data_IF_125668988249
#
_entry.id   IF_125668988249
#
_cell.length_a   1.000
_cell.length_b   1.000
_cell.length_c   1.000
_cell.angle_alpha   90.00
_cell.angle_beta   90.00
_cell.angle_gamma   90.00
#
_symmetry.space_group_name_H-M   'P 1'
#
loop_
_entity.id
_entity.type
_entity.pdbx_description
1 polymer ?
#
# COMPACT_ATOMS: atom_id res chain seq x y z
N UNK A 1 -15.34 -27.29 6.61
CA UNK A 1 -14.67 -26.73 7.54
C UNK A 1 -13.77 -27.29 7.93
N UNK A 2 -12.62 -27.39 8.25
CA UNK A 2 -11.46 -27.76 9.57
C UNK A 2 -11.81 -26.88 10.65
N UNK A 3 -12.25 -28.11 11.39
CA UNK A 3 -12.28 -28.26 12.90
C UNK A 3 -11.11 -27.19 13.44
N UNK A 4 -11.26 -26.17 14.48
CA UNK A 4 -10.50 -25.54 15.17
C UNK A 4 -9.53 -27.09 15.76
N UNK A 5 -9.71 -27.61 16.53
CA UNK A 5 -8.63 -28.47 16.64
C UNK A 5 -7.84 -29.36 15.63
N UNK A 6 -8.32 -29.88 14.48
CA UNK A 6 -7.42 -29.83 13.16
C UNK A 6 -6.43 -28.78 12.58
N UNK A 7 -7.07 -27.36 12.89
CA UNK A 7 -5.72 -26.40 12.51
C UNK A 7 -4.79 -26.47 13.12
N UNK A 8 -5.23 -26.68 14.52
CA UNK A 8 -3.79 -26.74 15.55
C UNK A 8 -3.22 -27.75 15.34
N UNK A 9 -3.44 -28.92 15.06
CA UNK A 9 -2.60 -30.05 14.75
C UNK A 9 -1.79 -29.57 13.37
N UNK A 10 -2.32 -29.40 12.87
CA UNK A 10 -1.66 -29.09 11.40
C UNK A 10 -0.72 -27.86 11.77
N UNK A 11 -0.84 -27.07 12.12
CA UNK A 11 0.28 -25.60 12.57
C UNK A 11 1.55 -26.73 12.81
N UNK A 12 1.05 -27.46 14.15
CA UNK A 12 1.81 -28.23 14.76
C UNK A 12 2.97 -28.58 14.06
N UNK A 13 2.10 -29.97 13.44
CA UNK A 13 3.10 -30.62 12.27
C UNK A 13 3.58 -29.95 11.44
N UNK A 14 3.30 -28.50 10.71
CA UNK A 14 4.32 -28.08 10.02
C UNK A 14 5.36 -27.26 10.63
N UNK A 15 5.41 -26.49 11.76
CA UNK A 15 6.16 -26.13 12.99
C UNK A 15 7.17 -27.34 13.07
N UNK A 16 7.06 -28.28 13.13
CA UNK A 16 7.74 -29.53 13.44
C UNK A 16 8.81 -30.22 12.24
N UNK A 17 7.89 -29.79 11.70
CA UNK A 17 8.33 -30.51 9.85
C UNK A 17 9.76 -29.04 9.30
N UNK A 18 9.50 -28.13 9.74
CA UNK A 18 10.43 -26.72 9.61
C UNK A 18 11.45 -26.67 10.92
N UNK A 19 11.18 -27.25 11.72
CA UNK A 19 12.61 -27.12 12.63
C UNK A 19 13.36 -28.39 12.25
N UNK A 20 12.76 -29.23 11.81
CA UNK A 20 13.38 -31.05 11.70
C UNK A 20 14.20 -30.61 10.33
N UNK A 21 14.21 -29.37 9.55
CA UNK A 21 14.33 -29.28 8.20
C UNK A 21 13.81 -29.93 7.02
N UNK A 22 12.77 -30.68 7.67
CA UNK A 22 11.86 -31.82 6.48
C UNK A 22 10.93 -30.85 5.70
N UNK A 23 11.53 -30.46 4.52
CA UNK A 23 10.80 -29.77 3.51
C UNK A 23 9.60 -30.60 2.81
N UNK A 24 9.84 -31.61 2.77
CA UNK A 24 9.19 -32.85 2.24
C UNK A 24 7.64 -32.79 3.13
N UNK A 25 7.90 -33.27 4.30
CA UNK A 25 6.93 -32.63 5.17
C UNK A 25 6.02 -31.85 5.12
N UNK A 26 7.03 -30.62 5.84
CA UNK A 26 6.32 -29.28 5.58
C UNK A 26 5.78 -29.07 4.50
N UNK A 27 5.90 -29.51 3.08
CA UNK A 27 4.92 -29.37 1.87
C UNK A 27 4.04 -30.34 2.01
N UNK A 28 4.04 -31.28 1.97
CA UNK A 28 2.59 -32.80 2.85
C UNK A 28 1.82 -31.68 3.23
N UNK A 29 2.20 -31.51 4.60
CA UNK A 29 1.40 -31.25 5.41
C UNK A 29 0.45 -29.59 4.98
N UNK A 30 0.99 -29.00 3.80
CA UNK A 30 0.00 -27.99 3.19
C UNK A 30 -0.64 -28.64 2.47
N UNK A 31 -0.50 -29.28 1.65
CA UNK A 31 -0.95 -29.84 0.55
C UNK A 31 -2.15 -30.64 1.53
N UNK A 32 -2.36 -31.33 2.65
CA UNK A 32 -3.40 -31.79 3.01
C UNK A 32 -4.15 -30.59 3.59
N UNK A 33 -3.72 -29.53 4.14
CA UNK A 33 -4.53 -28.51 4.57
C UNK A 33 -5.42 -27.61 3.45
N UNK A 34 -4.77 -27.51 2.09
CA UNK A 34 -5.24 -27.70 1.27
C UNK A 34 -6.62 -28.56 0.82
N UNK A 35 -6.08 -29.62 0.91
CA UNK A 35 -7.11 -30.52 0.32
C UNK A 35 -8.49 -30.28 1.34
N UNK A 36 -7.58 -30.72 2.44
CA UNK A 36 -9.31 -30.12 3.46
C UNK A 36 -10.13 -29.22 3.30
N UNK A 37 -9.57 -28.54 2.62
CA UNK A 37 -10.33 -27.05 2.45
C UNK A 37 -9.88 -25.65 2.81
N UNK A 38 -8.70 -25.75 3.47
CA UNK A 38 -8.32 -25.06 3.56
C UNK A 38 -7.94 -23.76 2.43
N UNK A 39 -8.06 -22.75 2.13
CA UNK A 39 -7.78 -21.86 1.21
C UNK A 39 -6.12 -21.28 1.19
N UNK A 40 -5.61 -20.78 0.14
CA UNK A 40 -4.18 -20.09 0.18
C UNK A 40 -4.19 -19.03 1.16
N UNK A 41 -5.41 -18.02 1.59
CA UNK A 41 -5.07 -17.15 2.62
C UNK A 41 -4.89 -17.86 3.80
N UNK A 42 -5.97 -18.74 4.49
CA UNK A 42 -5.68 -19.38 5.39
C UNK A 42 -4.86 -19.52 5.56
N UNK A 43 -4.44 -20.61 4.90
CA UNK A 43 -2.56 -21.62 4.90
C UNK A 43 -1.58 -20.00 5.38
N UNK A 44 -1.97 -19.03 4.84
CA UNK A 44 -0.26 -17.68 4.91
C UNK A 44 -1.01 -17.37 6.22
N UNK A 45 -2.64 -16.82 6.40
CA UNK A 45 -2.58 -16.46 7.89
C UNK A 45 -2.87 -17.04 9.12
N UNK A 46 -3.03 -18.08 8.94
CA UNK A 46 -3.00 -19.06 10.26
C UNK A 46 -1.94 -20.16 10.50
N UNK A 47 -1.41 -20.50 9.44
CA UNK A 47 -0.64 -22.03 9.43
C UNK A 47 0.95 -21.27 9.31
N UNK A 48 1.31 -20.44 8.08
CA UNK A 48 2.63 -19.86 8.01
C UNK A 48 2.51 -19.33 8.80
N UNK A 49 2.13 -18.10 9.62
CA UNK A 49 1.92 -17.17 10.46
C UNK A 49 2.33 -17.35 12.17
N UNK A 50 1.30 -18.37 12.24
CA UNK A 50 1.88 -18.90 13.12
C UNK A 50 2.77 -19.87 13.48
N UNK A 51 3.19 -20.65 12.95
CA UNK A 51 4.36 -21.38 12.95
C UNK A 51 5.43 -20.80 12.88
N UNK A 52 6.24 -19.66 11.97
CA UNK A 52 6.99 -18.66 12.02
C UNK A 52 7.10 -18.38 13.51
N UNK A 53 5.88 -17.63 13.84
CA UNK A 53 6.17 -16.75 15.34
C UNK A 53 6.90 -17.86 16.31
N UNK A 54 6.08 -18.89 16.57
CA UNK A 54 6.59 -20.10 17.52
C UNK A 54 7.97 -20.28 17.49
N UNK A 55 7.95 -20.26 16.19
CA UNK A 55 10.01 -20.51 15.65
C UNK A 55 10.64 -19.46 16.01
N UNK A 56 10.18 -18.45 15.50
CA UNK A 56 11.03 -17.20 16.48
C UNK A 56 11.10 -17.17 17.77
N UNK A 57 9.82 -17.77 18.37
CA UNK A 57 10.29 -17.78 20.00
C UNK A 57 11.10 -18.10 20.50
N UNK A 58 10.75 -19.46 20.09
CA UNK A 58 12.23 -20.58 20.05
C UNK A 58 13.30 -20.09 19.93
N UNK A 59 13.54 -19.66 18.72
CA UNK A 59 15.07 -18.96 19.13
C UNK A 59 14.86 -17.75 19.76
N UNK A 60 14.37 -17.13 19.94
CA UNK A 60 14.56 -16.10 21.19
C UNK A 60 15.09 -16.52 22.56
N UNK A 61 13.96 -17.39 23.25
CA UNK A 61 14.19 -17.90 23.97
C UNK A 61 15.50 -19.50 24.30
N UNK A 62 16.23 -19.01 23.28
CA UNK A 62 17.31 -19.90 23.04
C UNK A 62 17.32 -21.45 22.75
N UNK A 63 15.97 -21.84 22.06
CA UNK A 63 16.05 -23.36 22.26
C UNK A 63 16.24 -23.98 20.91
N UNK A 64 16.17 -22.95 20.19
CA UNK A 64 16.79 -23.51 18.70
C UNK A 64 18.21 -22.15 18.12
N UNK A 65 18.78 -22.52 17.32
CA UNK A 65 19.77 -21.51 16.74
C UNK A 65 19.17 -20.72 15.82
N UNK A 66 19.45 -19.52 15.14
CA UNK A 66 19.53 -18.45 14.10
C UNK A 66 19.28 -19.44 12.69
N UNK A 67 20.16 -20.43 12.64
CA UNK A 67 20.35 -20.92 11.76
C UNK A 67 19.19 -22.28 11.56
N UNK A 68 18.62 -22.18 12.39
CA UNK A 68 17.40 -23.52 12.33
C UNK A 68 16.03 -22.33 11.87
N UNK A 69 16.14 -21.25 12.44
CA UNK A 69 15.03 -20.16 12.16
C UNK A 69 15.12 -19.63 10.57
N UNK A 70 16.62 -19.52 10.30
CA UNK A 70 16.43 -19.22 8.91
C UNK A 70 16.27 -20.22 8.00
N UNK A 71 17.03 -21.27 7.93
CA UNK A 71 16.14 -22.13 7.13
C UNK A 71 14.45 -22.86 7.09
N UNK A 72 14.22 -22.46 8.39
CA UNK A 72 12.48 -22.77 8.21
C UNK A 72 12.18 -21.68 7.75
N UNK A 73 11.85 -20.41 7.81
CA UNK A 73 12.27 -19.29 7.03
C UNK A 73 12.24 -19.57 4.87
N UNK A 74 13.18 -20.08 4.75
CA UNK A 74 13.76 -20.78 3.84
C UNK A 74 12.67 -21.60 3.03
N UNK A 75 12.19 -23.15 3.62
CA UNK A 75 11.63 -23.60 3.13
C UNK A 75 10.32 -22.88 3.22
N UNK A 76 9.83 -22.10 3.98
CA UNK A 76 8.30 -21.30 4.22
C UNK A 76 7.96 -20.99 2.87
N UNK A 77 9.26 -19.95 2.55
CA UNK A 77 9.54 -19.17 1.06
C UNK A 77 8.96 -19.94 0.05
N UNK A 78 9.89 -20.85 -0.28
CA UNK A 78 9.48 -22.12 -0.97
C UNK A 78 8.57 -22.67 -0.96
N UNK A 79 7.83 -23.09 -0.13
CA UNK A 79 6.52 -23.33 -0.38
C UNK A 79 5.50 -22.43 -0.87
N UNK A 80 5.58 -20.90 -0.06
CA UNK A 80 5.15 -19.79 -0.92
C UNK A 80 5.27 -19.68 -2.01
N UNK A 81 6.19 -20.17 -3.04
CA UNK A 81 6.60 -19.83 -4.26
C UNK A 81 5.70 -20.71 -5.23
N UNK A 82 5.64 -22.50 -4.87
CA UNK A 82 5.22 -23.02 -5.33
C UNK A 82 3.02 -22.61 -5.26
N UNK A 83 2.93 -22.49 -4.29
CA UNK A 83 1.66 -22.19 -4.09
C UNK A 83 1.14 -20.41 -4.87
N UNK A 84 2.27 -19.64 -5.50
CA UNK A 84 1.90 -18.57 -6.31
C UNK A 84 1.32 -19.01 -7.82
N UNK A 85 1.69 -19.73 -7.89
CA UNK A 85 1.58 -20.33 -9.26
C UNK A 85 -0.16 -20.85 -9.71
N UNK A 86 -0.84 -20.84 -8.60
CA UNK A 86 -2.23 -20.92 -8.61
C UNK A 86 -3.06 -19.75 -8.53
N UNK A 87 -2.08 -18.11 -8.54
CA UNK A 87 -3.07 -17.02 -8.56
C UNK A 87 -1.83 -16.21 -9.26
N UNK A 88 -0.93 -15.78 -10.03
CA UNK A 88 -0.33 -15.07 -10.50
C UNK A 88 -0.51 -14.67 -11.87
N UNK A 89 -1.02 -13.46 -11.46
CA UNK A 89 -1.86 -12.60 -12.74
C UNK A 89 -1.09 -12.57 -14.04
N UNK A 90 -1.97 -13.45 -14.86
CA UNK A 90 -1.54 -13.01 -16.67
C UNK A 90 -1.48 -11.99 -17.61
N UNK A 91 -2.34 -10.89 -16.89
CA UNK A 91 -2.76 -9.85 -17.83
C UNK A 91 -1.77 -8.86 -17.86
N UNK A 92 -1.43 -8.46 -18.44
CA UNK A 92 -0.20 -7.53 -18.81
C UNK A 92 -0.39 -6.25 -18.19
N UNK A 93 -2.05 -5.84 -18.30
CA UNK A 93 -2.68 -4.47 -17.62
C UNK A 93 -2.96 -4.18 -16.41
N UNK A 94 -2.55 -5.32 -15.29
CA UNK A 94 -2.95 -5.61 -14.59
C UNK A 94 -2.59 -4.29 -13.67
N UNK A 95 -2.94 -3.74 -12.70
CA UNK A 95 -1.99 -2.58 -12.08
C UNK A 95 -0.72 -3.26 -11.31
N UNK A 96 -0.14 -2.52 -11.71
CA UNK A 96 1.92 -2.65 -10.75
C UNK A 96 1.80 -1.99 -9.67
N UNK A 97 2.16 -3.27 -8.61
CA UNK A 97 2.80 -3.07 -7.49
C UNK A 97 4.05 -3.29 -7.33
N UNK A 98 4.79 -2.30 -6.41
CA UNK A 98 5.88 -2.85 -5.90
C UNK A 98 5.97 -2.73 -4.49
N UNK A 99 6.74 -4.13 -3.91
CA UNK A 99 6.58 -4.40 -2.39
C UNK A 99 8.24 -4.53 -2.39
N UNK A 100 8.19 -3.86 -0.77
CA UNK A 100 9.66 -3.66 -0.67
C UNK A 100 9.79 -3.72 1.03
N UNK A 101 11.17 -3.56 1.18
CA UNK A 101 11.23 -3.81 2.79
C UNK A 101 12.53 -2.83 2.67
N UNK A 102 12.71 -2.44 4.11
CA UNK A 102 13.22 -1.41 4.58
C UNK A 102 14.53 -1.78 4.72
N UNK A 103 15.92 -0.75 3.97
CA UNK A 103 17.54 -1.64 4.38
C UNK A 103 16.91 -2.03 5.85
N UNK A 104 18.13 -3.09 6.08
CA UNK A 104 18.50 -3.75 7.20
C UNK A 104 17.14 -4.46 8.26
N UNK A 105 15.67 -4.22 7.12
CA UNK A 105 15.45 -5.32 7.62
C UNK A 105 15.17 -7.45 6.52
N UNK A 106 15.32 -7.49 7.53
CA UNK A 106 15.59 -9.07 7.30
C UNK A 106 14.19 -9.90 6.85
N UNK A 107 12.86 -9.21 7.50
CA UNK A 107 12.00 -10.33 7.22
C UNK A 107 11.57 -10.14 5.96
N UNK A 108 12.14 -11.33 5.48
CA UNK A 108 11.18 -11.49 4.03
C UNK A 108 9.86 -11.89 4.11
N UNK A 109 9.32 -13.19 5.00
CA UNK A 109 8.24 -13.72 4.45
C UNK A 109 7.12 -12.80 4.48
N UNK A 110 6.89 -11.82 5.96
CA UNK A 110 5.81 -11.16 5.89
C UNK A 110 5.68 -9.90 4.74
N UNK A 111 6.74 -9.52 3.90
CA UNK A 111 6.76 -8.88 2.67
C UNK A 111 6.44 -9.87 1.68
N UNK A 112 6.70 -10.98 1.37
CA UNK A 112 6.11 -11.67 0.90
C UNK A 112 5.05 -12.22 0.49
N UNK A 113 4.43 -12.66 1.86
CA UNK A 113 2.70 -12.87 1.90
C UNK A 113 1.91 -11.65 1.27
N UNK A 114 2.51 -10.13 2.00
CA UNK A 114 2.01 -9.06 1.49
C UNK A 114 1.98 -8.98 -0.06
N UNK A 115 3.02 -9.75 -0.77
CA UNK A 115 2.83 -9.44 -2.43
C UNK A 115 2.05 -10.49 -2.83
N UNK A 116 1.90 -11.67 -2.11
CA UNK A 116 1.05 -12.84 -2.42
C UNK A 116 -0.48 -12.44 -2.53
N UNK A 117 -0.53 -11.36 -1.30
CA UNK A 117 -2.12 -10.86 -1.35
C UNK A 117 -2.31 -9.86 -2.22
N UNK A 118 -2.07 -9.10 -2.61
CA UNK A 118 -1.56 -8.10 -3.48
C UNK A 118 -2.23 -8.47 -5.14
N UNK A 119 -1.12 -9.67 -5.33
CA UNK A 119 -2.01 -11.01 -6.71
C UNK A 119 -3.30 -11.13 -6.32
N UNK A 120 -3.39 -11.93 -5.04
CA UNK A 120 -4.72 -12.38 -4.67
C UNK A 120 -5.53 -11.52 -5.16
N UNK A 121 -5.51 -10.27 -4.70
CA UNK A 121 -6.75 -8.78 -5.10
C UNK A 121 -6.50 -8.35 -6.86
N UNK A 122 -5.38 -9.18 -7.32
CA UNK A 122 -5.79 -8.78 -8.64
C UNK A 122 -4.69 -7.54 -9.25
N UNK A 123 -3.54 -7.41 -8.42
CA UNK A 123 -2.51 -6.67 -8.53
C UNK A 123 -1.33 -7.40 -9.36
N UNK A 124 -0.52 -7.29 -10.17
CA UNK A 124 0.34 -7.55 -11.00
C UNK A 124 1.80 -6.96 -9.61
N UNK A 125 2.36 -7.58 -9.10
CA UNK A 125 3.84 -7.57 -8.30
C UNK A 125 5.15 -7.48 -8.94
N UNK A 126 5.75 -6.54 -8.22
CA UNK A 126 7.44 -6.68 -8.41
C UNK A 126 8.20 -6.55 -7.32
N UNK A 127 8.23 -7.75 -6.25
CA UNK A 127 8.95 -7.43 -5.01
C UNK A 127 10.06 -7.37 -5.37
N UNK A 128 10.77 -6.54 -4.67
CA UNK A 128 12.19 -5.92 -4.49
C UNK A 128 12.73 -5.82 -3.75
N UNK A 129 13.75 -6.10 -3.21
CA UNK A 129 14.67 -6.40 -1.72
C UNK A 129 15.51 -5.23 -1.89
N UNK A 130 16.16 -5.05 -0.54
CA UNK A 130 16.85 -4.00 0.03
C UNK A 130 17.94 -3.60 -0.88
N UNK A 131 18.14 -4.36 -2.38
CA UNK A 131 19.67 -4.22 -3.16
C UNK A 131 19.44 -2.95 -4.07
N UNK A 132 17.75 -2.37 -3.93
CA UNK A 132 17.85 -1.38 -4.47
C UNK A 132 17.81 0.22 -4.04
N UNK A 133 18.10 0.57 -2.73
CA UNK A 133 18.54 1.32 -2.10
C UNK A 133 20.79 1.33 -2.03
N UNK A 134 21.33 2.69 -1.83
CA UNK A 134 22.26 2.76 -1.76
C UNK A 134 22.60 2.69 -0.44
N UNK A 135 23.92 3.16 0.06
CA UNK A 135 24.64 3.47 1.21
C UNK A 135 24.40 4.29 2.24
N UNK A 136 22.99 5.47 1.87
CA UNK A 136 22.46 6.52 2.21
C UNK A 136 20.87 6.05 2.34
N UNK A 137 20.34 4.64 2.55
CA UNK A 137 18.96 4.46 2.36
C UNK A 137 18.03 4.95 1.12
N UNK A 138 18.76 6.18 0.06
CA UNK A 138 17.99 6.50 -0.73
C UNK A 138 18.31 5.36 -2.63
N UNK A 139 16.84 5.09 -3.01
CA UNK A 139 17.04 4.44 -3.88
C UNK A 139 17.73 4.88 -4.79
N UNK A 140 18.33 3.99 -5.77
CA UNK A 140 19.88 4.13 -6.77
C UNK A 140 18.86 5.10 -7.77
N UNK A 141 19.79 5.50 -8.58
CA UNK A 141 19.48 6.13 -10.19
C UNK A 141 18.48 5.13 -10.73
N UNK A 142 19.27 3.55 -10.73
CA UNK A 142 18.98 2.78 -10.94
C UNK A 142 17.45 1.97 -10.91
N UNK A 143 17.27 2.52 -9.40
CA UNK A 143 15.44 2.42 -9.21
C UNK A 143 14.78 3.15 -9.73
N UNK A 144 15.66 4.28 -9.38
CA UNK A 144 14.54 5.61 -10.51
C UNK A 144 13.82 5.13 -11.47
N UNK A 145 15.19 4.81 -12.36
CA UNK A 145 14.88 4.83 -13.93
C UNK A 145 13.83 3.68 -14.35
N UNK A 146 13.78 2.50 -13.15
CA UNK A 146 13.01 1.16 -13.30
C UNK A 146 11.51 1.91 -12.87
N UNK A 147 11.48 2.34 -11.79
CA UNK A 147 10.03 3.00 -11.49
C UNK A 147 9.31 4.15 -12.72
N UNK A 148 10.33 4.72 -13.23
CA UNK A 148 9.91 5.90 -14.32
C UNK A 148 9.47 5.12 -15.54
N UNK A 149 10.24 3.69 -16.04
CA UNK A 149 9.73 3.11 -17.35
C UNK A 149 8.18 2.20 -16.74
N UNK A 150 8.41 1.22 -15.16
CA UNK A 150 7.13 -0.04 -14.88
C UNK A 150 5.70 1.23 -14.59
N UNK A 151 5.88 2.77 -14.15
CA UNK A 151 5.22 3.31 -13.46
C UNK A 151 4.10 2.63 -12.30
N UNK A 152 4.07 2.48 -11.54
CA UNK A 152 3.56 1.39 -10.19
C UNK A 152 2.87 2.41 -10.41
N UNK A 153 1.35 2.01 -9.45
CA UNK A 153 0.75 2.76 -9.18
C UNK A 153 0.11 2.54 -7.57
N UNK A 154 1.19 1.55 -7.02
CA UNK A 154 1.13 1.52 -5.43
C UNK A 154 2.86 0.99 -5.18
N UNK A 155 2.93 1.46 -4.05
CA UNK A 155 4.30 1.30 -3.43
C UNK A 155 3.60 0.64 -1.97
N UNK A 156 4.25 -0.96 -2.03
CA UNK A 156 3.92 -1.39 -0.49
C UNK A 156 5.00 -1.50 0.44
N UNK A 157 5.28 -0.93 1.57
CA UNK A 157 6.60 -1.73 2.22
C UNK A 157 5.42 -2.36 3.54
N UNK A 158 6.99 -3.32 3.69
CA UNK A 158 6.65 -4.38 4.67
C UNK A 158 7.65 -3.63 5.79
N UNK A 159 7.10 -3.65 6.80
CA UNK A 159 7.97 -3.37 8.33
C UNK A 159 7.73 -3.96 9.20
N UNK A 160 8.74 -4.98 9.69
CA UNK A 160 8.58 -5.83 10.68
C UNK A 160 9.57 -5.32 12.31
N UNK A 161 10.01 -4.45 12.24
CA UNK A 161 10.91 -3.81 13.26
C UNK A 161 10.57 -2.52 13.34
N UNK A 162 10.79 -1.92 14.83
CA UNK A 162 10.95 -0.53 15.01
C UNK A 162 12.22 0.20 14.89
N UNK A 163 13.37 -0.32 13.84
CA UNK A 163 14.25 0.42 13.26
C UNK A 163 13.31 0.47 11.56
N UNK A 164 13.14 -0.49 11.12
CA UNK A 164 12.76 -0.14 10.11
C UNK A 164 11.40 0.76 9.69
N UNK A 165 10.84 0.54 10.60
CA UNK A 165 9.86 1.36 10.66
C UNK A 165 10.44 3.12 10.48
N UNK A 166 11.41 3.77 10.85
CA UNK A 166 11.96 4.98 10.99
C UNK A 166 12.28 5.23 9.52
N UNK A 167 13.06 3.64 8.59
CA UNK A 167 13.56 4.00 7.39
C UNK A 167 12.40 3.78 6.83
N UNK A 168 10.81 3.47 6.89
CA UNK A 168 9.94 3.58 6.14
C UNK A 168 9.63 4.58 6.28
N UNK A 169 9.80 5.52 6.68
CA UNK A 169 9.29 7.21 6.43
C UNK A 169 10.45 7.61 6.30
N UNK A 170 11.37 7.18 5.78
CA UNK A 170 12.80 7.85 5.07
C UNK A 170 11.83 7.67 3.57
N UNK A 171 11.88 6.35 3.28
CA UNK A 171 11.63 5.90 1.95
C UNK A 171 10.23 6.48 1.09
N UNK A 172 9.12 6.42 2.19
CA UNK A 172 7.97 7.34 1.86
C UNK A 172 8.03 8.52 1.84
N UNK A 173 8.69 9.13 2.12
CA UNK A 173 8.89 10.81 1.85
C UNK A 173 10.05 10.67 0.38
N UNK A 174 10.91 10.49 -0.15
CA UNK A 174 11.51 9.68 -1.17
C UNK A 174 10.40 9.45 -2.13
N UNK A 175 9.33 8.53 -2.22
CA UNK A 175 8.53 7.85 -3.13
C UNK A 175 7.58 9.65 -2.90
N UNK A 176 7.03 10.10 -1.99
CA UNK A 176 6.29 11.37 -2.32
C UNK A 176 6.55 11.81 -3.42
N UNK A 177 7.79 12.66 -2.75
CA UNK A 177 8.64 13.88 -3.54
C UNK A 177 8.73 13.46 -5.13
N UNK A 178 9.20 12.27 -5.02
CA UNK A 178 9.61 11.48 -6.56
C UNK A 178 8.22 11.62 -7.66
N UNK A 179 7.51 11.04 -7.30
CA UNK A 179 6.08 10.15 -7.11
C UNK A 179 4.98 10.10 -6.86
N UNK A 180 4.10 12.13 -6.77
CA UNK A 180 3.51 12.19 -5.76
C UNK A 180 1.76 11.18 -5.82
N UNK A 181 2.00 11.46 -7.14
CA UNK A 181 0.90 10.34 -7.70
C UNK A 181 0.48 8.58 -7.48
N UNK A 182 1.68 8.41 -7.14
CA UNK A 182 1.84 6.80 -6.89
C UNK A 182 1.44 6.67 -5.09
N UNK A 183 0.41 5.55 -4.76
CA UNK A 183 -0.13 5.54 -3.51
C UNK A 183 0.90 4.66 -2.89
N UNK A 184 1.18 4.85 -1.56
CA UNK A 184 1.97 4.05 -0.59
C UNK A 184 1.33 3.79 0.53
N UNK A 185 1.50 2.08 0.53
CA UNK A 185 0.71 1.36 1.56
C UNK A 185 1.71 0.67 2.91
N UNK A 186 1.56 1.22 3.68
CA UNK A 186 2.72 0.69 5.09
C UNK A 186 2.11 -0.65 5.66
N UNK A 187 2.56 -2.03 5.87
CA UNK A 187 2.54 -3.16 6.59
C UNK A 187 2.88 -3.42 7.64
N UNK A 188 2.66 -4.40 8.23
CA UNK A 188 3.23 -5.58 8.90
C UNK A 188 3.74 -5.17 10.31
N UNK A 189 4.03 -6.20 11.34
CA UNK A 189 4.12 -5.94 13.04
C UNK A 189 4.68 -4.68 13.60
N UNK A 190 5.96 -4.47 12.84
CA UNK A 190 6.74 -3.24 13.08
C UNK A 190 5.85 -1.93 13.04
N UNK A 191 5.13 -1.91 12.10
CA UNK A 191 3.70 -0.41 11.85
C UNK A 191 2.94 -0.53 12.84
N UNK A 192 2.49 -1.80 13.45
CA UNK A 192 1.10 -1.83 14.31
C UNK A 192 1.63 -1.57 15.59
N UNK A 193 3.22 -2.12 15.89
CA UNK A 193 3.72 -1.28 17.42
C UNK A 193 3.72 0.01 17.27
N UNK A 194 4.53 0.50 16.49
CA UNK A 194 5.04 1.92 16.34
C UNK A 194 3.59 2.10 16.84
N UNK A 195 2.35 2.31 16.22
CA UNK A 195 1.43 2.79 15.66
C UNK A 195 0.68 2.91 17.05
N UNK A 196 0.56 1.98 17.82
CA UNK A 196 -0.01 1.01 19.13
C UNK A 196 -0.88 0.87 18.32
N UNK A 197 -1.77 0.25 17.58
CA UNK A 197 -2.82 0.25 16.91
C UNK A 197 -2.86 -1.00 16.23
N UNK A 198 -3.75 -2.07 16.45
CA UNK A 198 -4.09 -3.39 15.23
C UNK A 198 -5.23 -3.11 14.39
N UNK A 199 -5.47 -2.02 13.98
CA UNK A 199 -6.80 -1.66 13.21
C UNK A 199 -6.07 -0.91 11.95
N UNK A 200 -7.09 -1.15 10.69
CA UNK A 200 -6.33 -0.79 9.33
C UNK A 200 -6.94 0.63 9.59
N UNK A 201 -5.84 1.85 8.65
CA UNK A 201 -6.43 2.99 8.97
C UNK A 201 -5.69 3.52 8.01
N UNK A 202 -6.41 4.76 7.10
CA UNK A 202 -6.88 5.27 6.34
C UNK A 202 -5.75 6.78 6.28
N UNK A 203 -5.18 7.59 5.90
CA UNK A 203 -4.36 9.01 6.04
C UNK A 203 -5.40 10.05 6.90
N UNK A 204 -6.59 9.76 6.57
CA UNK A 204 -7.47 11.10 6.98
C UNK A 204 -7.68 10.68 8.56
N UNK A 205 -7.76 9.33 9.03
CA UNK A 205 -7.84 9.12 10.33
C UNK A 205 -6.13 8.50 11.28
N UNK A 206 -5.43 9.30 10.89
CA UNK A 206 -3.83 9.42 11.52
C UNK A 206 -3.72 10.12 11.85
N UNK A 207 -3.93 11.29 11.63
CA UNK A 207 -3.49 12.51 12.05
C UNK A 207 -3.24 12.97 13.47
N UNK A 208 -4.39 12.23 14.16
CA UNK A 208 -4.61 11.97 15.67
C UNK A 208 -3.54 11.46 16.36
N UNK A 209 -2.62 10.23 15.63
CA UNK A 209 -2.00 9.12 16.19
C UNK A 209 -0.44 8.85 15.43
N UNK A 210 -0.16 9.74 14.49
CA UNK A 210 1.43 9.87 14.19
C UNK A 210 2.21 11.38 15.46
N UNK A 211 2.87 11.03 15.61
CA UNK A 211 3.72 11.88 16.52
C UNK A 211 4.34 13.31 15.26
N UNK A 212 5.10 13.72 16.05
CA UNK A 212 5.37 14.91 14.98
C UNK A 212 7.02 14.82 14.11
N UNK A 213 7.13 13.21 14.46
CA UNK A 213 8.60 12.79 14.08
C UNK A 213 8.39 12.29 12.44
N UNK A 214 7.11 12.00 11.74
CA UNK A 214 6.93 11.28 10.41
C UNK A 214 6.61 12.74 9.71
N UNK A 215 7.82 12.78 8.90
CA UNK A 215 8.00 13.95 8.11
C UNK A 215 6.89 13.61 6.53
N UNK A 216 6.08 12.48 6.38
CA UNK A 216 5.68 12.15 5.23
C UNK A 216 5.27 10.34 5.49
N UNK A 217 3.52 10.50 5.29
CA UNK A 217 2.70 9.91 5.82
C UNK A 217 2.11 9.17 4.47
N UNK A 218 2.00 7.66 5.13
CA UNK A 218 1.85 6.55 3.62
C UNK A 218 0.11 7.18 3.59
N UNK A 219 -0.46 6.64 2.56
CA UNK A 219 -2.12 6.95 1.87
C UNK A 219 -2.72 5.86 2.59
N UNK A 220 -2.09 5.06 2.81
CA UNK A 220 -2.89 3.57 3.80
C UNK A 220 -1.69 3.10 5.03
N UNK A 221 -2.41 2.40 5.94
CA UNK A 221 -1.87 1.75 7.13
C UNK A 221 -2.33 0.22 7.40
N UNK A 222 -1.84 -0.90 6.98
CA UNK A 222 -2.30 -2.11 7.52
C UNK A 222 -1.96 -2.43 8.27
N UNK A 223 -2.72 -2.75 9.63
CA UNK A 223 -1.79 -3.07 11.13
C UNK A 223 -2.23 -4.62 11.12
N UNK A 224 -3.56 -4.78 10.52
CA UNK A 224 -4.04 -5.77 11.03
C UNK A 224 -3.91 -7.32 10.96
N UNK A 225 -4.36 -8.22 12.05
CA UNK A 225 -3.79 -9.98 11.32
C UNK A 225 -4.61 -10.22 10.27
N UNK A 226 -6.06 -9.50 9.78
CA UNK A 226 -6.63 -9.59 8.46
C UNK A 226 -6.28 -8.70 7.83
N UNK A 227 -5.14 -8.84 7.63
CA UNK A 227 -4.69 -7.69 6.72
C UNK A 227 -5.45 -8.74 4.87
N UNK A 228 -5.74 -7.42 3.98
CA UNK A 228 -6.42 -7.64 2.90
C UNK A 228 -8.07 -8.13 3.33
N UNK A 229 -8.62 -8.05 4.54
CA UNK A 229 -9.69 -8.87 4.55
C UNK A 229 -10.71 -7.40 5.33
N UNK A 230 -10.02 -6.14 5.31
CA UNK A 230 -10.87 -5.38 5.86
C UNK A 230 -11.46 -4.99 4.82
N UNK A 231 -12.64 -4.12 5.17
CA UNK A 231 -13.34 -3.38 4.04
C UNK A 231 -12.47 -2.20 3.34
N UNK A 232 -12.00 -1.65 4.77
CA UNK A 232 -11.28 -0.22 4.15
C UNK A 232 -9.87 -0.65 3.35
N UNK A 233 -9.57 -2.08 3.95
CA UNK A 233 -7.63 -1.79 2.63
C UNK A 233 -8.65 -2.47 1.26
N UNK A 234 -9.29 -3.63 1.12
CA UNK A 234 -10.15 -3.32 -0.15
C UNK A 234 -10.83 -2.40 -0.80
N UNK A 235 -11.13 -1.83 -0.28
CA UNK A 235 -11.90 -0.17 -0.89
C UNK A 235 -10.50 0.65 -1.38
N UNK A 236 -9.37 0.53 -0.16
CA UNK A 236 -8.28 1.26 -0.66
C UNK A 236 -7.13 1.00 -1.72
N UNK A 237 -7.47 -0.42 -1.84
CA UNK A 237 -6.62 -1.37 -2.85
C UNK A 237 -7.31 -1.16 -4.55
N UNK A 238 -9.01 -1.17 -4.30
CA UNK A 238 -9.81 -1.25 -5.39
C UNK A 238 -9.62 0.46 -6.12
N UNK A 239 -9.60 1.52 -5.52
CA UNK A 239 -9.77 2.69 -5.54
C UNK A 239 -8.21 2.86 -6.07
N UNK A 240 -6.92 2.16 -5.69
CA UNK A 240 -5.91 2.39 -6.27
C UNK A 240 -5.43 1.91 -7.31
N UNK A 241 -6.07 0.58 -8.02
CA UNK A 241 -6.24 0.19 -9.13
C UNK A 241 -7.17 0.52 -10.31
N UNK A 242 -7.88 1.95 -10.22
CA UNK A 242 -8.83 2.71 -11.36
C UNK A 242 -8.31 3.57 -10.84
N UNK A 243 -7.26 4.21 -10.22
CA UNK A 243 -6.33 5.49 -10.34
C UNK A 243 -5.85 5.90 -11.79
N UNK A 244 -6.73 6.23 -12.43
CA UNK A 244 -5.82 6.88 -13.82
C UNK A 244 -4.62 7.46 -13.27
N UNK A 245 -3.51 7.31 -13.99
CA UNK A 245 -2.17 8.22 -13.54
C UNK A 245 -2.46 10.05 -14.26
N UNK A 246 -3.72 10.20 -14.39
CA UNK A 246 -4.12 11.35 -14.99
C UNK A 246 -5.43 11.31 -14.15
N UNK A 247 -6.00 12.47 -13.47
CA UNK A 247 -7.27 12.89 -12.66
C UNK A 247 -7.70 12.46 -14.26
N UNK A 248 -9.23 12.03 -14.69
CA UNK A 248 -10.36 12.27 -15.52
C UNK A 248 -10.14 13.29 -15.65
N UNK A 249 -10.15 13.94 -17.43
CA UNK A 249 -10.31 15.49 -17.60
C UNK A 249 -12.04 15.54 -16.70
N UNK A 250 -12.39 14.68 -16.67
CA UNK A 250 -13.64 15.47 -15.61
C UNK A 250 -13.31 15.46 -13.66
N UNK A 251 -12.59 14.41 -13.23
CA UNK A 251 -12.10 14.82 -11.82
C UNK A 251 -11.60 16.39 -12.20
N UNK A 252 -10.48 16.35 -12.99
CA UNK A 252 -10.06 17.56 -12.66
C UNK A 252 -10.19 19.16 -13.05
N UNK A 253 -11.45 18.75 -14.03
CA UNK A 253 -12.53 19.89 -14.08
C UNK A 253 -13.34 20.12 -12.56
N UNK A 254 -13.99 19.03 -12.08
CA UNK A 254 -14.52 18.92 -10.67
C UNK A 254 -13.47 19.58 -9.86
N UNK A 255 -12.54 19.19 -9.56
CA UNK A 255 -11.82 20.06 -8.29
C UNK A 255 -11.06 21.67 -9.19
N UNK A 256 -11.42 21.86 -10.07
CA UNK A 256 -11.42 22.99 -10.28
C UNK A 256 -12.19 24.13 -9.87
N UNK A 257 -13.18 23.17 -10.46
CA UNK A 257 -14.75 24.39 -10.66
C UNK A 257 -15.29 24.30 -8.80
N UNK A 258 -14.69 23.06 -8.15
CA UNK A 258 -15.12 23.43 -6.29
C UNK A 258 -14.18 24.70 -5.81
N UNK A 259 -13.06 24.29 -6.36
CA UNK A 259 -11.75 25.55 -5.67
C UNK A 259 -12.41 27.01 -6.30
N UNK A 260 -12.54 27.30 -8.14
CA UNK A 260 -13.07 28.36 -8.02
C UNK A 260 -14.21 28.62 -7.19
N UNK A 261 -15.43 28.02 -6.72
CA UNK A 261 -16.47 27.98 -6.09
C UNK A 261 -16.24 28.30 -4.25
N UNK A 262 -15.25 27.60 -4.13
CA UNK A 262 -14.93 28.01 -2.57
C UNK A 262 -14.20 29.20 -2.68
N UNK A 263 -13.36 29.34 -3.47
CA UNK A 263 -12.71 31.13 -3.52
C UNK A 263 -13.75 32.03 -4.05
N UNK A 264 -14.53 31.83 -4.86
CA UNK A 264 -16.17 32.84 -5.02
C UNK A 264 -16.70 33.03 -3.78
N UNK A 265 -17.06 31.76 -2.89
CA UNK A 265 -17.83 32.20 -1.84
C UNK A 265 -16.52 32.51 -0.26
N UNK A 266 -15.52 32.36 -0.52
CA UNK A 266 -14.63 32.95 0.33
C UNK A 266 -14.62 34.46 0.68
N UNK A 267 -14.77 35.20 -0.64
CA UNK A 267 -15.52 36.81 -0.95
C UNK A 267 -16.53 36.92 -0.90
N UNK A 268 -17.48 36.56 -0.42
CA UNK A 268 -18.99 37.18 -0.27
C UNK A 268 -19.42 37.41 -1.51
N UNK A 269 -19.16 37.08 -2.75
CA UNK A 269 -19.96 37.51 -4.21
C UNK A 269 -20.89 36.12 -4.98
N UNK A 270 -21.56 36.61 -5.38
CA UNK A 270 -22.69 35.43 -6.16
C UNK A 270 -21.80 35.14 -7.52
N UNK A 271 -22.72 33.54 -7.95
CA UNK A 271 -22.59 33.56 -9.45
C UNK A 271 -22.32 34.88 -10.45
N UNK A 272 -23.36 35.53 -10.36
CA UNK A 272 -23.93 36.55 -11.13
C UNK A 272 -22.58 37.85 -11.35
N UNK A 273 -22.26 37.84 -9.60
CA UNK A 273 -21.27 39.18 -9.51
C UNK A 273 -19.90 38.63 -9.92
N UNK A 274 -19.31 37.10 -10.07
CA UNK A 274 -18.47 36.86 -10.46
C UNK A 274 -18.36 36.76 -12.03
N UNK A 275 -19.57 36.69 -12.82
CA UNK A 275 -19.52 37.02 -14.29
C UNK A 275 -19.73 37.59 -14.55
N UNK A 276 -20.44 38.76 -13.96
CA UNK A 276 -20.25 40.48 -14.40
C UNK A 276 -18.80 40.78 -14.38
N UNK A 277 -18.04 40.15 -12.79
CA UNK A 277 -16.21 40.55 -13.16
C UNK A 277 -15.68 39.94 -14.37
N UNK A 278 -15.62 38.75 -14.70
CA UNK A 278 -15.29 38.30 -15.35
C UNK A 278 -15.49 38.69 -16.75
N UNK A 279 -16.41 39.29 -17.22
CA UNK A 279 -16.86 39.36 -18.70
C UNK A 279 -17.58 38.01 -19.19
N UNK A 280 -18.05 36.81 -18.65
CA UNK A 280 -18.37 35.81 -18.97
C UNK A 280 -19.91 35.62 -18.34
N UNK A 281 -20.60 34.58 -18.82
CA UNK A 281 -22.09 34.14 -18.86
C UNK A 281 -22.10 33.76 -17.29
N UNK A 282 -23.22 33.96 -16.85
CA UNK A 282 -23.52 33.09 -15.82
C UNK A 282 -23.71 32.05 -15.59
N UNK A 283 -24.50 31.53 -16.78
CA UNK A 283 -24.52 29.73 -16.64
C UNK A 283 -23.14 29.18 -17.31
N UNK A 284 -22.48 30.01 -17.51
CA UNK A 284 -21.28 29.69 -18.21
C UNK A 284 -20.20 29.30 -16.60
N UNK A 285 -20.36 30.01 -15.41
CA UNK A 285 -19.75 29.89 -14.68
C UNK A 285 -20.33 29.16 -13.21
N UNK A 286 -21.46 28.75 -13.80
CA UNK A 286 -22.24 27.89 -13.17
C UNK A 286 -22.31 25.68 -13.49
N UNK A 287 -21.76 26.42 -15.02
CA UNK A 287 -21.29 24.84 -15.22
C UNK A 287 -19.88 24.35 -14.94
N UNK A 288 -18.79 25.98 -15.34
CA UNK A 288 -17.71 25.47 -14.97
C UNK A 288 -17.70 24.85 -12.69
N UNK A 289 -18.77 25.90 -12.17
CA UNK A 289 -18.13 25.48 -11.11
C UNK A 289 -18.97 23.71 -10.25
N UNK A 290 -19.70 22.98 -11.13
CA UNK A 290 -20.06 21.87 -11.16
C UNK A 290 -19.10 20.98 -12.15
N UNK A 291 -18.07 21.98 -12.41
CA UNK A 291 -16.97 20.38 -13.32
C UNK A 291 -17.39 19.60 -14.59
N UNK A 292 -18.77 20.90 -15.38
CA UNK A 292 -19.18 20.07 -16.66
C UNK A 292 -18.34 20.52 -17.85
N UNK A 293 -17.72 21.94 -17.87
CA UNK A 293 -17.61 22.33 -18.89
C UNK A 293 -15.65 22.64 -18.67
N UNK A 294 -15.08 22.25 -19.87
CA UNK A 294 -13.77 23.01 -20.23
C UNK A 294 -13.59 24.03 -20.42
N UNK A 295 -12.19 24.22 -19.56
CA UNK A 295 -12.05 26.05 -19.64
C UNK A 295 -10.52 26.15 -20.52
N UNK A 296 -10.54 27.08 -21.44
CA UNK A 296 -9.04 27.33 -21.78
C UNK A 296 -8.21 28.51 -20.37
N UNK A 297 -7.36 28.40 -20.84
CA UNK A 297 -6.55 29.38 -19.79
C UNK A 297 -6.47 30.58 -19.71
N UNK A 298 -7.13 30.95 -21.08
CA UNK A 298 -7.51 32.38 -20.84
C UNK A 298 -8.83 32.70 -19.81
N UNK A 299 -10.01 31.74 -20.26
CA UNK A 299 -10.88 31.84 -18.85
C UNK A 299 -10.72 31.58 -17.59
N UNK A 300 -9.69 30.61 -17.00
CA UNK A 300 -9.12 30.50 -15.71
C UNK A 300 -8.58 31.57 -15.46
N UNK A 301 -7.91 32.63 -16.14
CA UNK A 301 -6.73 33.86 -15.82
C UNK A 301 -7.90 34.55 -15.38
N UNK A 302 -9.21 35.11 -16.41
CA UNK A 302 -9.82 35.93 -15.79
C UNK A 302 -10.52 35.85 -14.59
N UNK A 303 -11.18 34.31 -14.36
CA UNK A 303 -11.58 33.94 -13.21
C UNK A 303 -10.32 33.85 -12.17
N UNK A 304 -9.32 33.75 -12.15
CA UNK A 304 -8.17 33.99 -11.13
C UNK A 304 -8.01 35.17 -10.46
N UNK A 305 -7.77 36.15 -11.82
CA UNK A 305 -7.63 37.69 -11.58
C UNK A 305 -8.68 37.98 -10.55
N UNK A 306 -9.69 38.37 -11.17
CA UNK A 306 -11.58 38.87 -10.69
C UNK A 306 -11.26 37.98 -9.21
N UNK A 307 -11.14 36.72 -8.44
CA UNK A 307 -10.82 36.49 -7.23
C UNK A 307 -9.78 36.94 -6.67
N UNK A 308 -8.93 37.78 -6.81
CA UNK A 308 -7.63 38.25 -6.67
C UNK A 308 -6.56 37.04 -6.22
N UNK A 309 -7.09 36.20 -7.15
CA UNK A 309 -6.13 34.43 -6.77
C UNK A 309 -5.52 34.61 -8.08
N UNK A 310 -3.96 33.63 -7.85
CA UNK A 310 -3.20 33.18 -8.95
C UNK A 310 -4.22 31.83 -9.55
N UNK A 311 -3.48 31.21 -10.84
CA UNK A 311 -3.92 29.99 -11.35
C UNK A 311 -3.93 29.17 -10.72
N UNK A 312 -2.27 28.56 -10.07
CA UNK A 312 -1.95 27.55 -9.06
C UNK A 312 -3.01 27.52 -8.02
N UNK A 313 -3.53 28.70 -7.37
CA UNK A 313 -4.70 28.10 -6.11
C UNK A 313 -5.81 27.77 -6.57
N UNK A 314 -5.74 27.60 -7.63
CA UNK A 314 -7.39 26.87 -8.43
C UNK A 314 -7.10 25.79 -8.59
N UNK A 315 -5.59 25.78 -8.82
CA UNK A 315 -5.52 23.87 -8.89
C UNK A 315 -4.63 23.19 -8.06
N UNK A 316 -4.64 23.53 -6.92
CA UNK A 316 -4.44 23.04 -5.53
C UNK A 316 -5.42 21.99 -5.03
N UNK A 317 -4.84 20.73 -4.75
CA UNK A 317 -5.59 19.69 -4.13
C UNK A 317 -6.20 19.85 -2.67
#
# INVERSE_FOLDING_TARGET
>A
MTTTKSLNQIIRKYKDSLVDGDQKNALATINLALANGSDVKTVYRKIFTSAQREIGQMWHDGEISISHENRAAGITLEIMSRLRANFEIEDPNAPLAIVTIPKNDNHTIGARMFADFLMMEGWRVDYLTNHNVNKYQIPNDDFIKYVNEIKPKLFAISVATDMAFIECNNLTEFFKLNWPHIKVIWGGPGVSKSLKTDKDIELKDIEENFSKSINSKPDFVCCSNSAFESKECKSFLSRSMNHSDLDSVDDTLSKIGNNIKALRISKGISQQELANLASIDRAFISTIENGKRNLSVSVLHKIAVNLDSNISEIFKD
#
